data_IF_937057096174
#
_entry.id   IF_937057096174
#
_cell.length_a   1.000
_cell.length_b   1.000
_cell.length_c   1.000
_cell.angle_alpha   90.00
_cell.angle_beta   90.00
_cell.angle_gamma   90.00
#
_symmetry.space_group_name_H-M   'P 1'
#
loop_
_entity.id
_entity.type
_entity.pdbx_description
1 polymer ?
#
# COMPACT_ATOMS: atom_id res chain seq x y z
N UNK A 1 30.58 16.92 17.88
CA UNK A 1 30.35 15.54 17.23
C UNK A 1 29.09 15.19 16.78
N UNK A 2 28.19 15.12 17.75
CA UNK A 2 26.57 15.01 17.10
C UNK A 2 26.43 15.80 16.33
N UNK A 3 26.62 17.07 16.38
CA UNK A 3 25.57 17.86 15.47
C UNK A 3 26.42 17.59 13.73
N UNK A 4 27.73 16.97 13.81
CA UNK A 4 28.04 17.20 12.41
C UNK A 4 27.88 15.59 11.93
N UNK A 5 27.78 14.37 12.93
CA UNK A 5 27.15 13.62 12.00
C UNK A 5 25.50 13.56 11.94
N UNK A 6 24.85 14.74 12.40
CA UNK A 6 23.47 15.01 12.16
C UNK A 6 23.61 15.79 10.47
N UNK A 7 24.19 16.37 11.15
CA UNK A 7 24.57 17.41 9.30
C UNK A 7 25.23 16.43 8.36
N UNK A 8 25.86 15.33 8.57
CA UNK A 8 26.34 14.98 7.59
C UNK A 8 25.56 13.36 6.67
N UNK A 9 24.74 13.34 8.07
CA UNK A 9 23.02 12.39 7.65
C UNK A 9 22.13 12.61 7.13
N UNK A 10 21.83 14.50 7.50
CA UNK A 10 21.39 15.24 6.32
C UNK A 10 20.95 15.71 4.84
N UNK A 11 23.05 15.77 5.07
CA UNK A 11 23.64 15.86 3.80
C UNK A 11 24.01 14.70 2.94
N UNK A 12 23.99 13.44 3.55
CA UNK A 12 23.67 11.98 2.53
C UNK A 12 22.61 11.53 2.16
N UNK A 13 21.27 12.58 3.16
CA UNK A 13 19.77 11.86 3.01
C UNK A 13 19.28 13.18 1.69
N UNK A 14 20.16 14.25 1.80
CA UNK A 14 19.46 15.46 0.92
C UNK A 14 20.28 15.10 -0.44
N UNK A 15 22.14 14.96 -0.73
CA UNK A 15 22.55 14.30 -1.92
C UNK A 15 22.60 12.79 -2.12
N UNK A 16 22.00 11.89 -1.36
CA UNK A 16 21.71 10.68 -1.78
C UNK A 16 20.49 10.63 -2.56
N UNK A 17 19.75 11.35 -2.28
CA UNK A 17 18.13 11.15 -2.51
C UNK A 17 17.75 12.61 -3.79
N UNK A 18 19.10 13.01 -4.04
CA UNK A 18 18.63 14.23 -5.16
C UNK A 18 19.68 13.83 -6.11
N UNK A 19 21.04 13.45 -6.14
CA UNK A 19 21.37 12.81 -7.37
C UNK A 19 21.91 11.61 -7.61
N UNK A 20 21.53 10.53 -6.80
CA UNK A 20 21.62 9.10 -7.39
C UNK A 20 20.95 8.68 -8.31
N UNK A 21 19.40 9.40 -8.81
CA UNK A 21 18.47 8.47 -9.11
C UNK A 21 18.72 9.11 -11.32
N UNK A 22 18.51 10.56 -10.90
CA UNK A 22 18.60 11.28 -12.06
C UNK A 22 19.37 10.82 -12.73
N UNK A 23 21.21 10.67 -12.60
CA UNK A 23 22.06 10.24 -13.28
C UNK A 23 21.40 8.69 -13.60
N UNK A 24 21.10 7.89 -13.17
CA UNK A 24 21.08 6.52 -13.38
C UNK A 24 19.63 6.00 -14.52
N UNK A 25 18.77 6.96 -14.14
CA UNK A 25 17.43 7.39 -15.14
C UNK A 25 17.94 7.68 -16.16
N UNK A 26 19.45 9.00 -16.47
CA UNK A 26 19.72 9.72 -17.81
C UNK A 26 20.36 8.45 -18.53
N UNK A 27 21.21 7.20 -17.68
CA UNK A 27 21.57 6.23 -18.62
C UNK A 27 20.88 5.49 -18.82
N UNK A 28 19.66 4.89 -19.10
CA UNK A 28 18.74 3.77 -19.03
C UNK A 28 17.09 3.93 -18.74
N UNK A 29 16.83 4.23 -20.49
CA UNK A 29 15.31 3.90 -21.19
C UNK A 29 14.50 5.00 -21.15
N UNK A 30 14.60 5.85 -22.47
CA UNK A 30 14.00 6.21 -23.10
C UNK A 30 13.03 5.44 -23.22
N UNK A 31 11.45 5.63 -23.76
CA UNK A 31 10.66 7.01 -24.03
C UNK A 31 9.42 6.95 -23.83
N UNK A 32 8.94 8.05 -23.17
CA UNK A 32 7.47 8.03 -23.00
C UNK A 32 6.82 8.52 -24.59
N UNK A 33 5.76 8.11 -24.96
CA UNK A 33 5.12 8.17 -25.88
C UNK A 33 3.93 9.23 -26.00
N UNK A 34 4.16 10.62 -26.46
CA UNK A 34 3.66 11.36 -26.26
C UNK A 34 3.51 12.16 -28.09
N UNK A 35 3.31 11.17 -28.64
CA UNK A 35 3.09 11.61 -30.01
C UNK A 35 2.31 10.23 -31.28
N UNK A 36 1.77 10.57 -32.08
CA UNK A 36 1.18 9.33 -33.14
C UNK A 36 2.19 8.57 -33.62
N UNK A 37 3.63 9.24 -33.63
CA UNK A 37 4.69 7.99 -34.41
C UNK A 37 5.23 7.39 -33.13
N UNK A 38 5.07 7.81 -32.46
CA UNK A 38 5.41 6.90 -31.14
C UNK A 38 4.90 5.91 -30.46
N UNK A 39 3.49 5.83 -30.80
CA UNK A 39 2.11 4.96 -30.05
C UNK A 39 2.10 4.08 -31.26
N UNK A 40 2.38 4.26 -32.81
CA UNK A 40 2.59 3.27 -33.80
C UNK A 40 3.70 2.18 -33.46
N UNK A 41 4.64 2.92 -33.00
CA UNK A 41 5.88 1.90 -32.80
C UNK A 41 5.68 1.22 -31.40
N UNK A 42 5.44 1.71 -30.48
CA UNK A 42 4.72 0.62 -28.98
C UNK A 42 3.56 -0.09 -29.71
N UNK A 43 2.68 -0.30 -30.67
CA UNK A 43 1.61 -0.90 -31.25
C UNK A 43 2.54 -2.07 -31.71
N UNK A 44 3.24 -1.52 -32.66
CA UNK A 44 4.22 -2.47 -33.18
C UNK A 44 5.32 -3.44 -32.18
N UNK A 45 5.20 -3.30 -31.22
CA UNK A 45 6.08 -3.87 -30.58
C UNK A 45 5.37 -5.02 -29.93
N UNK A 46 3.93 -4.45 -29.43
CA UNK A 46 3.12 -5.52 -28.92
C UNK A 46 2.93 -6.83 -29.69
N UNK A 47 2.16 -6.10 -31.16
CA UNK A 47 2.27 -7.05 -32.30
C UNK A 47 3.45 -8.18 -32.07
N UNK A 48 4.56 -7.78 -32.06
CA UNK A 48 5.79 -8.38 -32.50
C UNK A 48 6.38 -9.31 -30.79
N UNK A 49 5.83 -8.78 -30.04
CA UNK A 49 5.62 -9.71 -28.54
C UNK A 49 4.65 -10.98 -28.72
N UNK A 50 3.64 -10.41 -28.52
CA UNK A 50 2.46 -11.85 -28.50
C UNK A 50 2.47 -11.68 -30.20
N UNK A 51 3.46 -12.18 -31.48
CA UNK A 51 2.63 -12.77 -32.14
C UNK A 51 1.54 -12.10 -33.53
N UNK A 52 1.44 -11.18 -33.41
CA UNK A 52 -0.25 -10.75 -33.21
C UNK A 52 0.03 -10.41 -35.29
N UNK A 53 -0.32 -10.60 -35.68
CA UNK A 53 -0.36 -10.24 -37.25
C UNK A 53 -1.76 -8.84 -37.86
N UNK A 54 -1.12 -8.22 -38.61
CA UNK A 54 -1.74 -6.68 -38.89
C UNK A 54 -3.39 -7.37 -39.24
N UNK A 55 -3.70 -8.97 -40.52
CA UNK A 55 -4.84 -8.83 -40.54
C UNK A 55 -5.65 -9.23 -39.36
N UNK A 56 -5.06 -9.59 -38.45
CA UNK A 56 -6.03 -10.27 -37.27
C UNK A 56 -6.57 -9.10 -36.29
N UNK A 57 -5.64 -7.84 -36.07
CA UNK A 57 -6.35 -6.84 -35.59
C UNK A 57 -7.18 -5.85 -36.83
N UNK A 58 -7.07 -6.41 -38.30
CA UNK A 58 -7.97 -5.67 -38.55
C UNK A 58 -9.39 -6.28 -38.67
N UNK A 59 -8.89 -7.97 -38.84
CA UNK A 59 -10.09 -8.47 -38.37
C UNK A 59 -10.91 -8.28 -37.34
N UNK A 60 -9.99 -7.94 -36.30
CA UNK A 60 -10.74 -7.55 -34.89
C UNK A 60 -11.38 -6.14 -34.73
N UNK A 61 -11.14 -5.55 -35.66
CA UNK A 61 -11.75 -4.26 -36.46
C UNK A 61 -12.61 -4.16 -37.11
N UNK A 62 -12.91 -5.39 -37.98
CA UNK A 62 -14.00 -5.21 -39.12
C UNK A 62 -15.01 -6.71 -38.59
N UNK A 63 -14.71 -7.21 -37.66
CA UNK A 63 -15.32 -8.11 -36.67
C UNK A 63 -16.95 -7.32 -36.38
N UNK A 64 -17.86 -7.54 -36.76
CA UNK A 64 -18.86 -6.97 -36.46
C UNK A 64 -19.20 -7.16 -34.34
N UNK A 65 -19.62 -6.06 -34.02
CA UNK A 65 -19.47 -6.85 -32.65
C UNK A 65 -20.46 -7.68 -32.01
N UNK A 66 -20.58 -8.99 -32.17
CA UNK A 66 -21.10 -9.95 -32.18
C UNK A 66 -20.30 -10.68 -31.02
N UNK A 67 -19.62 -10.03 -30.12
CA UNK A 67 -18.89 -10.61 -28.96
C UNK A 67 -18.67 -9.74 -27.96
N UNK A 68 -19.79 -8.77 -27.97
CA UNK A 68 -19.56 -8.39 -26.90
C UNK A 68 -20.54 -8.77 -25.77
N UNK A 69 -21.10 -10.00 -26.00
CA UNK A 69 -21.50 -10.55 -25.19
C UNK A 69 -21.52 -11.64 -24.62
N UNK A 70 -20.14 -11.78 -24.60
CA UNK A 70 -19.78 -12.67 -23.20
C UNK A 70 -18.88 -12.09 -22.38
N UNK A 71 -18.09 -10.80 -22.51
CA UNK A 71 -18.24 -10.30 -20.80
C UNK A 71 -19.08 -9.72 -19.95
N UNK A 72 -19.10 -10.96 -19.10
CA UNK A 72 -20.07 -11.00 -17.67
C UNK A 72 -20.63 -10.47 -17.26
N UNK A 73 -21.92 -9.89 -17.88
CA UNK A 73 -23.30 -10.04 -16.66
C UNK A 73 -23.09 -11.09 -16.08
N UNK A 74 -22.52 -11.45 -14.90
CA UNK A 74 -22.67 -12.76 -14.10
C UNK A 74 -23.90 -13.14 -14.02
N UNK A 75 -24.34 -14.50 -14.31
CA UNK A 75 -25.85 -14.45 -13.72
C UNK A 75 -25.99 -14.38 -12.48
N UNK A 76 -27.29 -13.69 -12.14
CA UNK A 76 -27.68 -13.57 -11.09
C UNK A 76 -27.72 -15.04 -10.31
N UNK A 77 -27.65 -16.14 -10.59
CA UNK A 77 -27.43 -17.12 -10.59
C UNK A 77 -25.79 -17.72 -10.04
N UNK A 78 -25.06 -16.54 -10.79
CA UNK A 78 -23.33 -16.83 -10.36
C UNK A 78 -23.05 -16.10 -9.09
N UNK A 79 -23.93 -14.68 -9.06
CA UNK A 79 -23.48 -13.71 -8.04
C UNK A 79 -24.38 -14.45 -7.67
N UNK A 80 -25.06 -15.19 -7.17
CA UNK A 80 -26.26 -15.99 -5.40
C UNK A 80 -25.39 -17.35 -5.73
N UNK A 81 -24.61 -18.02 -6.44
CA UNK A 81 -23.79 -19.73 -6.26
C UNK A 81 -22.74 -19.10 -5.64
N UNK A 82 -21.99 -17.75 -5.91
CA UNK A 82 -20.79 -17.18 -5.16
C UNK A 82 -20.97 -16.53 -4.16
N UNK A 83 -22.02 -15.91 -3.76
CA UNK A 83 -22.39 -15.72 -1.95
C UNK A 83 -22.93 -17.09 -1.33
N UNK A 84 -23.51 -17.69 -1.57
CA UNK A 84 -23.64 -18.81 -0.97
C UNK A 84 -22.55 -19.75 -0.68
N UNK A 85 -21.94 -19.74 -1.44
CA UNK A 85 -20.51 -20.51 -1.15
C UNK A 85 -19.66 -19.83 -0.05
N UNK A 86 -19.42 -18.57 -0.20
CA UNK A 86 -18.82 -18.05 0.62
C UNK A 86 -19.63 -17.92 1.71
N UNK A 87 -20.47 -17.25 2.16
CA UNK A 87 -21.41 -17.27 3.06
C UNK A 87 -21.77 -18.85 3.98
N UNK A 88 -21.74 -19.90 3.26
CA UNK A 88 -21.27 -21.13 3.27
C UNK A 88 -19.73 -22.26 4.70
N UNK A 89 -19.21 -20.78 3.90
CA UNK A 89 -17.78 -21.01 3.99
C UNK A 89 -17.55 -20.49 5.40
N UNK A 90 -17.92 -19.68 5.47
CA UNK A 90 -18.11 -18.49 6.67
C UNK A 90 -19.15 -19.10 7.60
N UNK A 91 -19.92 -19.28 7.81
CA UNK A 91 -20.47 -20.87 8.96
C UNK A 91 -20.06 -21.58 9.30
N UNK A 92 -19.61 -22.26 8.29
CA UNK A 92 -18.53 -23.50 8.79
C UNK A 92 -17.81 -23.12 9.65
N UNK A 93 -16.70 -22.27 9.27
CA UNK A 93 -15.90 -21.42 10.25
C UNK A 93 -16.50 -21.12 11.54
N UNK A 94 -16.86 -20.11 11.06
CA UNK A 94 -17.54 -19.58 12.72
C UNK A 94 -18.17 -20.90 13.33
N UNK A 95 -18.71 -21.98 12.85
CA UNK A 95 -18.78 -22.95 13.76
C UNK A 95 -18.57 -23.85 14.12
N UNK A 96 -17.16 -24.03 13.62
CA UNK A 96 -16.15 -24.51 13.96
C UNK A 96 -15.33 -23.71 15.10
N UNK A 97 -15.08 -22.54 14.88
CA UNK A 97 -14.66 -21.61 15.77
C UNK A 97 -14.99 -21.77 17.45
N UNK A 98 -16.42 -21.04 17.02
CA UNK A 98 -17.35 -20.93 18.17
C UNK A 98 -17.41 -22.61 19.16
N UNK A 99 -17.50 -24.13 18.39
CA UNK A 99 -17.49 -24.55 19.41
C UNK A 99 -16.13 -25.40 19.81
N UNK A 100 -14.84 -24.91 18.96
CA UNK A 100 -13.76 -24.50 19.73
C UNK A 100 -13.50 -23.76 21.05
N UNK A 101 -13.81 -23.08 20.73
CA UNK A 101 -13.98 -21.54 21.57
C UNK A 101 -14.55 -22.54 23.08
N UNK A 102 -15.84 -22.20 23.09
CA UNK A 102 -16.70 -22.96 24.06
C UNK A 102 -16.28 -24.28 24.94
N UNK A 103 -15.74 -24.82 24.20
CA UNK A 103 -15.36 -26.49 24.54
C UNK A 103 -13.65 -26.10 25.10
N UNK A 104 -13.00 -24.85 24.74
CA UNK A 104 -11.92 -24.72 25.26
C UNK A 104 -11.05 -25.02 26.25
N UNK A 105 -11.95 -24.41 27.22
CA UNK A 105 -11.89 -24.63 28.99
C UNK A 105 -11.70 -25.97 29.57
N UNK A 106 -12.77 -26.91 28.41
CA UNK A 106 -12.92 -28.03 29.33
C UNK A 106 -11.89 -29.21 28.39
N UNK A 107 -11.40 -28.62 27.25
CA UNK A 107 -10.29 -29.30 26.74
C UNK A 107 -8.64 -29.36 27.85
N UNK A 108 -8.67 -30.39 27.22
CA UNK A 108 -6.94 -30.69 27.85
C UNK A 108 -5.56 -30.62 27.19
N UNK A 109 -4.88 -30.10 28.01
CA UNK A 109 -3.71 -29.45 27.24
C UNK A 109 -3.18 -29.97 25.82
N UNK A 110 -2.90 -31.33 25.82
CA UNK A 110 -2.78 -32.47 24.75
C UNK A 110 -4.17 -31.99 23.49
N UNK A 111 -4.96 -31.86 23.79
CA UNK A 111 -6.29 -32.35 23.17
C UNK A 111 -6.10 -30.44 22.38
N UNK A 112 -6.04 -29.07 22.99
CA UNK A 112 -5.88 -27.93 22.52
C UNK A 112 -4.67 -27.80 21.35
N UNK A 113 -3.37 -28.39 21.89
CA UNK A 113 -2.30 -28.53 20.32
C UNK A 113 -2.41 -29.73 19.97
N UNK A 114 -3.17 -30.42 19.84
CA UNK A 114 -3.77 -31.28 18.83
C UNK A 114 -4.54 -30.87 17.44
N UNK A 115 -5.71 -30.40 18.26
CA UNK A 115 -6.61 -29.27 17.32
C UNK A 115 -6.26 -28.53 16.94
N UNK A 116 -5.33 -27.27 17.18
CA UNK A 116 -4.44 -26.15 16.67
C UNK A 116 -3.50 -27.03 15.87
N UNK A 117 -2.02 -26.98 16.47
CA UNK A 117 -1.12 -27.34 15.69
C UNK A 117 -1.19 -28.83 14.87
N UNK A 118 -1.84 -29.96 15.03
CA UNK A 118 -1.81 -30.71 15.13
C UNK A 118 -2.59 -30.85 12.90
N UNK A 119 -3.44 -29.79 13.20
CA UNK A 119 -4.84 -29.31 12.24
C UNK A 119 -3.20 -28.83 11.26
N UNK A 120 -3.02 -27.42 11.96
CA UNK A 120 -1.81 -26.81 11.39
C UNK A 120 -1.03 -27.98 10.27
N UNK A 121 -0.42 -28.93 10.88
CA UNK A 121 0.64 -29.32 10.33
C UNK A 121 -0.25 -30.84 9.23
N UNK A 122 -1.68 -31.30 9.35
CA UNK A 122 -2.72 -31.85 8.46
C UNK A 122 -2.26 -31.02 7.07
N UNK A 123 -2.74 -29.80 7.18
CA UNK A 123 -2.99 -28.65 5.97
C UNK A 123 -1.20 -28.84 5.28
N UNK A 124 -0.43 -29.05 6.06
CA UNK A 124 0.94 -28.69 5.33
C UNK A 124 1.19 -29.78 4.79
N UNK A 125 0.75 -31.23 5.30
CA UNK A 125 1.31 -32.13 4.35
C UNK A 125 -0.07 -32.34 3.10
N UNK A 126 -1.18 -31.99 3.06
CA UNK A 126 -2.06 -31.96 2.09
C UNK A 126 -1.29 -30.57 1.20
N UNK A 127 -0.95 -29.50 1.66
CA UNK A 127 -0.31 -28.46 1.03
C UNK A 127 1.18 -29.29 0.15
N UNK A 128 2.16 -29.44 0.80
CA UNK A 128 3.11 -30.28 0.24
C UNK A 128 2.33 -31.24 -0.60
N UNK A 129 1.55 -32.33 -0.81
CA UNK A 129 1.18 -32.99 -1.91
C UNK A 129 0.52 -32.20 -2.76
N UNK A 130 -0.01 -30.96 -2.62
CA UNK A 130 -0.70 -30.26 -3.66
C UNK A 130 0.23 -29.45 -4.28
N UNK A 131 1.34 -29.09 -4.00
CA UNK A 131 2.43 -28.39 -4.44
C UNK A 131 4.03 -29.66 -5.20
N UNK A 132 3.43 -30.81 -5.46
CA UNK A 132 4.32 -32.05 -5.55
C UNK A 132 3.62 -32.11 -7.35
N UNK A 133 2.18 -32.71 -7.08
CA UNK A 133 1.67 -33.16 -8.35
C UNK A 133 1.20 -32.25 -9.03
N UNK A 134 1.42 -30.56 -9.13
CA UNK A 134 0.49 -29.92 -9.42
C UNK A 134 -0.24 -29.84 -10.32
N UNK A 135 -1.19 -30.68 -9.99
CA UNK A 135 -2.80 -30.64 -10.34
C UNK A 135 -3.97 -30.27 -9.84
N UNK A 136 -3.32 -29.31 -8.80
CA UNK A 136 -4.46 -28.22 -8.19
C UNK A 136 -3.88 -26.92 -8.44
N UNK A 137 -2.95 -25.94 -9.10
CA UNK A 137 -3.11 -24.58 -8.76
C UNK A 137 -4.01 -23.73 -8.12
N UNK A 138 -5.18 -23.70 -8.23
CA UNK A 138 -5.78 -22.92 -7.70
C UNK A 138 -5.98 -23.18 -6.14
N UNK A 139 -5.58 -24.36 -5.30
CA UNK A 139 -5.76 -24.31 -4.03
C UNK A 139 -4.46 -24.09 -3.62
N UNK A 140 -3.48 -24.05 -3.94
CA UNK A 140 -2.16 -23.34 -3.54
C UNK A 140 -2.12 -21.71 -2.78
N UNK A 141 -2.28 -21.26 -2.75
CA UNK A 141 -2.37 -20.15 -1.88
C UNK A 141 -3.53 -20.13 -0.87
N UNK A 142 -5.00 -20.38 -1.13
CA UNK A 142 -5.99 -20.57 0.26
C UNK A 142 -4.97 -21.57 1.02
N UNK A 143 -4.53 -22.76 0.54
CA UNK A 143 -4.17 -23.73 1.71
C UNK A 143 -2.61 -23.35 2.10
N UNK A 144 -1.53 -22.26 0.96
CA UNK A 144 -0.81 -21.77 2.02
C UNK A 144 -1.21 -21.04 3.04
N UNK A 145 -2.47 -19.82 2.92
CA UNK A 145 -2.61 -19.32 3.89
C UNK A 145 -3.94 -20.15 5.54
N UNK A 146 -4.24 -21.00 4.79
CA UNK A 146 -4.60 -21.51 5.86
C UNK A 146 -3.55 -22.66 7.13
N UNK A 147 -2.73 -23.35 5.88
CA UNK A 147 -2.01 -23.81 7.07
C UNK A 147 -0.94 -22.38 7.81
N UNK A 148 -0.34 -21.55 7.22
CA UNK A 148 0.30 -20.35 7.86
C UNK A 148 -0.33 -20.17 8.68
N UNK A 149 -1.48 -19.81 8.93
CA UNK A 149 -2.32 -19.42 9.90
C UNK A 149 -2.69 -20.12 11.03
N UNK A 150 -3.20 -21.52 11.01
CA UNK A 150 -3.16 -22.58 11.95
C UNK A 150 -1.80 -23.17 12.38
N UNK A 151 -0.81 -23.26 11.51
CA UNK A 151 0.31 -23.36 12.45
C UNK A 151 0.82 -22.19 13.09
N UNK A 152 0.65 -21.44 12.69
CA UNK A 152 1.06 -19.91 13.59
C UNK A 152 0.24 -20.13 14.91
N UNK A 153 -0.94 -19.65 15.20
CA UNK A 153 -1.60 -19.70 15.84
C UNK A 153 -1.46 -21.28 16.76
N UNK A 154 -1.34 -22.37 16.61
CA UNK A 154 -0.81 -23.96 17.05
C UNK A 154 0.63 -23.62 17.69
N UNK A 155 1.05 -23.14 17.25
CA UNK A 155 2.46 -22.86 18.04
C UNK A 155 2.25 -21.67 19.19
N UNK A 156 1.24 -20.71 19.08
CA UNK A 156 1.16 -19.87 20.37
C UNK A 156 0.60 -21.08 21.60
N UNK A 157 -0.90 -21.72 21.18
CA UNK A 157 -1.11 -22.75 21.68
C UNK A 157 -0.02 -23.32 22.65
N UNK A 158 0.60 -24.17 22.06
CA UNK A 158 1.70 -24.84 22.05
C UNK A 158 2.79 -24.37 23.98
N UNK A 159 2.97 -22.86 23.41
CA UNK A 159 3.88 -22.63 23.99
C UNK A 159 3.29 -21.96 25.98
N UNK A 160 1.78 -21.45 24.98
CA UNK A 160 0.86 -21.38 26.72
C UNK A 160 1.01 -22.31 27.38
N UNK A 161 0.64 -23.57 26.69
CA UNK A 161 0.46 -24.77 27.72
C UNK A 161 1.35 -25.61 28.23
N UNK A 162 2.68 -25.05 27.40
CA UNK A 162 4.33 -25.68 27.86
C UNK A 162 4.79 -24.31 29.00
N UNK A 163 4.22 -23.32 29.03
CA UNK A 163 5.04 -22.03 29.80
C UNK A 163 3.90 -20.97 30.27
N UNK A 164 2.88 -21.30 30.84
CA UNK A 164 1.95 -20.46 30.86
C UNK A 164 1.85 -19.31 31.87
N UNK A 165 2.96 -19.34 32.62
CA UNK A 165 3.62 -18.17 33.45
C UNK A 165 4.82 -17.07 32.37
N UNK A 166 5.03 -17.19 31.35
CA UNK A 166 6.04 -16.30 30.62
C UNK A 166 5.36 -15.03 30.18
N UNK A 167 5.34 -14.09 31.19
CA UNK A 167 4.89 -12.80 30.96
C UNK A 167 5.45 -12.19 29.27
N UNK A 168 6.73 -12.83 29.09
CA UNK A 168 7.39 -12.76 27.84
C UNK A 168 7.17 -12.96 26.57
N UNK A 169 6.04 -12.12 26.13
CA UNK A 169 5.11 -12.52 24.83
C UNK A 169 6.23 -12.20 23.44
N UNK A 170 7.21 -11.45 23.92
CA UNK A 170 8.44 -11.21 22.91
C UNK A 170 9.06 -12.26 22.73
N UNK A 171 9.48 -13.47 23.23
CA UNK A 171 10.34 -14.61 23.47
C UNK A 171 9.21 -15.20 22.38
N UNK A 172 8.02 -15.42 22.79
CA UNK A 172 7.20 -16.72 22.20
C UNK A 172 7.32 -15.93 20.53
N UNK A 173 6.56 -14.28 20.40
CA UNK A 173 6.60 -14.35 19.01
C UNK A 173 8.08 -14.72 17.85
N UNK A 174 8.98 -14.06 18.53
CA UNK A 174 10.28 -14.27 18.36
C UNK A 174 10.58 -15.92 17.90
N UNK A 175 10.47 -16.49 18.69
CA UNK A 175 10.35 -18.28 18.23
C UNK A 175 9.37 -18.63 17.42
N UNK A 176 8.19 -18.64 17.62
CA UNK A 176 6.98 -18.64 16.63
C UNK A 176 7.52 -18.36 14.89
N UNK A 177 7.90 -16.48 15.04
CA UNK A 177 8.11 -16.42 13.68
C UNK A 177 9.34 -16.65 13.39
N UNK A 178 10.39 -17.21 14.19
CA UNK A 178 11.58 -18.12 13.59
C UNK A 178 11.41 -18.99 12.81
N UNK A 179 10.56 -19.93 13.58
CA UNK A 179 10.20 -21.55 13.31
C UNK A 179 9.07 -21.00 11.88
N UNK A 180 8.45 -20.33 11.88
CA UNK A 180 7.73 -20.46 10.87
C UNK A 180 8.46 -19.41 9.58
N UNK A 181 9.29 -18.71 9.79
CA UNK A 181 10.61 -18.45 8.82
C UNK A 181 11.20 -19.26 8.34
N UNK A 182 11.84 -20.14 9.08
CA UNK A 182 12.82 -21.21 8.82
C UNK A 182 11.43 -22.10 8.00
N UNK A 183 10.34 -22.51 8.10
CA UNK A 183 9.30 -23.22 7.96
C UNK A 183 9.04 -22.92 6.03
N UNK A 184 8.73 -21.55 5.95
CA UNK A 184 8.49 -21.25 4.54
C UNK A 184 9.24 -20.66 3.84
N UNK A 185 10.56 -20.45 4.22
CA UNK A 185 11.39 -20.39 3.25
C UNK A 185 12.43 -21.33 2.81
N UNK A 186 12.51 -22.94 3.31
CA UNK A 186 12.63 -24.53 2.85
C UNK A 186 11.84 -23.95 1.88
N UNK A 187 9.94 -24.15 2.08
CA UNK A 187 8.99 -24.50 1.12
C UNK A 187 9.14 -23.58 -0.05
N UNK A 188 9.84 -22.40 0.03
CA UNK A 188 9.67 -21.24 -1.03
C UNK A 188 11.41 -22.13 -1.81
N UNK A 189 12.21 -22.17 -1.33
CA UNK A 189 13.06 -22.79 -1.90
C UNK A 189 13.15 -23.90 -2.64
N UNK A 190 12.20 -24.91 -1.99
CA UNK A 190 12.07 -26.23 -3.07
C UNK A 190 11.12 -25.39 -3.97
N UNK A 191 10.01 -24.92 -3.98
CA UNK A 191 8.86 -25.32 -5.01
C UNK A 191 8.65 -23.43 -5.53
N UNK A 192 9.70 -22.39 -4.77
CA UNK A 192 9.51 -20.88 -5.50
C UNK A 192 8.32 -20.13 -6.19
N UNK A 193 7.10 -20.32 -5.28
CA UNK A 193 6.10 -20.16 -5.53
C UNK A 193 5.86 -18.97 -4.72
N UNK A 194 4.96 -17.77 -5.67
CA UNK A 194 4.84 -16.27 -4.80
C UNK A 194 4.14 -16.35 -3.15
N UNK A 195 3.07 -17.27 -2.86
CA UNK A 195 2.80 -17.61 -1.51
C UNK A 195 3.56 -17.85 -0.88
N UNK A 196 4.45 -18.53 -1.00
CA UNK A 196 5.42 -18.79 -0.20
C UNK A 196 6.32 -17.74 0.12
N UNK A 197 6.63 -17.36 -0.85
CA UNK A 197 7.57 -15.96 -0.96
C UNK A 197 6.99 -15.05 0.08
N UNK A 198 5.67 -14.60 -0.18
CA UNK A 198 4.95 -13.70 0.52
C UNK A 198 5.02 -14.04 1.85
N UNK A 199 4.86 -15.37 2.46
CA UNK A 199 4.56 -15.64 3.89
C UNK A 199 5.89 -15.71 4.75
N UNK A 200 7.07 -16.33 3.84
CA UNK A 200 8.59 -16.58 4.35
C UNK A 200 8.90 -14.90 4.42
N UNK A 201 8.76 -13.97 3.65
CA UNK A 201 9.10 -12.71 3.80
C UNK A 201 8.55 -12.02 5.31
N UNK A 202 6.80 -12.11 5.30
CA UNK A 202 6.07 -12.02 6.42
C UNK A 202 6.84 -12.27 7.54
N UNK A 203 7.54 -13.58 7.80
CA UNK A 203 8.12 -14.02 8.88
C UNK A 203 9.02 -13.15 9.55
N UNK A 204 10.30 -13.54 8.25
CA UNK A 204 11.58 -12.61 8.67
C UNK A 204 11.08 -11.64 8.96
N UNK A 205 10.32 -10.76 8.36
CA UNK A 205 10.73 -9.41 8.65
C UNK A 205 9.94 -9.19 10.27
N UNK A 206 8.81 -10.07 10.24
CA UNK A 206 8.57 -9.98 12.19
C UNK A 206 9.06 -10.92 13.02
N UNK A 207 10.00 -11.51 12.78
CA UNK A 207 11.60 -11.90 13.45
C UNK A 207 12.33 -10.93 13.60
N UNK A 208 12.77 -10.32 12.52
CA UNK A 208 13.83 -9.97 12.91
C UNK A 208 13.28 -8.50 13.40
N UNK A 209 11.43 -7.65 13.36
CA UNK A 209 11.30 -6.73 13.75
C UNK A 209 11.43 -6.89 15.39
N UNK A 210 10.73 -8.32 16.40
CA UNK A 210 10.81 -8.47 17.60
C UNK A 210 12.09 -8.62 18.30
N UNK A 211 13.16 -9.68 17.24
CA UNK A 211 14.31 -9.47 17.80
C UNK A 211 15.26 -7.97 17.72
N UNK A 212 14.98 -7.28 17.00
CA UNK A 212 15.23 -5.73 17.22
C UNK A 212 14.76 -5.20 18.51
N UNK A 213 13.26 -5.22 18.91
CA UNK A 213 12.85 -4.80 20.25
C UNK A 213 13.31 -5.50 21.41
N UNK A 214 13.64 -6.69 20.67
CA UNK A 214 14.51 -7.48 22.29
C UNK A 214 16.06 -6.83 22.70
N UNK A 215 16.47 -6.34 21.46
CA UNK A 215 17.78 -5.73 21.54
C UNK A 215 17.88 -4.24 21.92
N UNK A 216 16.26 -3.92 22.45
CA UNK A 216 16.20 -2.52 23.10
C UNK A 216 16.38 -1.21 21.87
N UNK A 217 16.46 -1.63 20.73
CA UNK A 217 16.40 -0.71 19.99
C UNK A 217 14.81 0.20 19.98
N UNK A 218 14.59 1.07 20.01
CA UNK A 218 13.81 1.32 19.89
C UNK A 218 12.82 1.42 18.64
N UNK A 219 11.32 1.21 18.46
CA UNK A 219 10.17 0.96 17.44
C UNK A 219 10.65 1.81 15.95
N UNK A 220 11.04 3.48 16.11
CA UNK A 220 10.82 3.96 15.47
C UNK A 220 12.17 3.92 14.39
N UNK A 221 13.31 3.22 14.87
CA UNK A 221 14.84 3.04 13.91
C UNK A 221 14.85 1.61 13.49
N UNK A 222 13.90 0.76 14.33
CA UNK A 222 13.52 -0.71 13.95
C UNK A 222 12.37 -0.35 12.69
N UNK A 223 11.90 0.41 12.52
CA UNK A 223 10.95 1.02 11.32
C UNK A 223 11.50 1.56 10.46
N UNK A 224 12.41 2.15 11.00
CA UNK A 224 12.67 2.82 9.17
C UNK A 224 14.52 1.53 9.17
N UNK A 225 15.03 0.89 9.72
CA UNK A 225 15.78 0.10 9.20
C UNK A 225 14.74 -1.13 8.25
N UNK A 226 14.14 -2.01 8.69
CA UNK A 226 13.47 -2.50 8.13
C UNK A 226 12.83 -1.70 7.26
N UNK A 227 11.75 -0.82 7.00
CA UNK A 227 11.28 -0.17 5.76
C UNK A 227 11.90 -0.14 4.81
N UNK A 228 13.02 0.39 4.93
CA UNK A 228 14.88 0.56 3.51
C UNK A 228 14.81 -0.78 3.40
N UNK A 229 14.91 -1.50 4.28
CA UNK A 229 14.96 -3.12 3.86
C UNK A 229 14.50 -3.73 2.70
N UNK A 230 12.96 -3.90 3.44
CA UNK A 230 11.71 -4.12 2.58
C UNK A 230 11.84 -3.47 1.10
N UNK A 231 12.03 -2.06 1.07
CA UNK A 231 12.03 -1.55 0.23
C UNK A 231 12.58 -2.09 -0.46
N UNK A 232 14.46 -1.78 -0.20
CA UNK A 232 15.62 -2.76 -1.35
C UNK A 232 15.03 -4.08 -2.26
N UNK A 233 14.31 -5.18 -0.58
CA UNK A 233 14.05 -6.23 -1.71
C UNK A 233 12.94 -6.18 -2.09
N UNK A 234 11.90 -5.04 -2.48
CA UNK A 234 11.02 -4.44 -3.10
C UNK A 234 11.44 -4.84 -4.80
N UNK A 235 12.56 -4.00 -5.08
CA UNK A 235 13.24 -3.54 -5.80
C UNK A 235 14.44 -4.88 -6.19
N UNK A 236 14.18 -5.34 -5.71
CA UNK A 236 14.85 -6.71 -5.98
C UNK A 236 14.29 -7.92 -6.42
N UNK A 237 13.13 -7.79 -6.34
CA UNK A 237 12.43 -8.99 -6.61
C UNK A 237 11.31 -8.55 -7.76
N UNK A 238 11.45 -7.37 -8.58
CA UNK A 238 11.40 -7.01 -9.33
C UNK A 238 12.05 -7.56 -10.71
N UNK A 239 12.84 -7.95 -10.49
CA UNK A 239 14.25 -8.69 -11.26
C UNK A 239 13.82 -10.29 -11.25
N UNK A 240 12.90 -10.05 -10.14
CA UNK A 240 12.78 -12.11 -9.95
C UNK A 240 11.36 -12.42 -10.97
N UNK A 241 11.26 -14.03 -10.49
CA UNK A 241 10.27 -14.84 -11.30
C UNK A 241 9.32 -14.31 -10.30
N UNK A 242 8.71 -13.51 -9.16
CA UNK A 242 8.26 -12.93 -7.74
C UNK A 242 7.85 -11.64 -8.11
N UNK A 243 8.07 -11.33 -9.24
CA UNK A 243 7.84 -9.62 -9.86
C UNK A 243 6.31 -8.97 -8.81
N UNK A 244 4.90 -9.79 -8.90
CA UNK A 244 4.06 -9.26 -8.11
C UNK A 244 4.22 -9.28 -7.05
N UNK A 245 4.75 -9.35 -6.03
CA UNK A 245 5.27 -9.04 -4.78
C UNK A 245 6.04 -7.85 -4.56
N UNK A 246 6.61 -6.97 -5.73
CA UNK A 246 7.30 -6.09 -5.76
C UNK A 246 6.36 -4.65 -5.42
N UNK A 247 5.16 -4.76 -5.84
CA UNK A 247 4.81 -3.73 -5.90
C UNK A 247 3.65 -3.44 -4.21
N UNK A 248 3.46 -4.46 -3.64
CA UNK A 248 3.11 -4.46 -2.12
C UNK A 248 3.91 -4.88 -1.32
N UNK A 249 5.50 -5.06 -2.05
CA UNK A 249 6.60 -4.81 -0.91
C UNK A 249 7.41 -3.90 -1.08
N UNK A 250 7.28 -2.89 -1.74
CA UNK A 250 7.94 -1.31 -2.17
C UNK A 250 6.63 -0.29 -1.39
N UNK A 251 5.42 -0.48 -1.11
CA UNK A 251 4.16 -0.31 -0.48
C UNK A 251 4.46 -0.13 0.86
N UNK A 252 4.58 -1.57 1.65
CA UNK A 252 4.69 -2.12 3.00
C UNK A 252 6.21 -1.24 3.24
N UNK A 253 7.19 -1.52 2.62
CA UNK A 253 8.20 -0.75 3.15
C UNK A 253 8.60 0.57 2.98
N UNK A 254 7.91 1.82 2.28
CA UNK A 254 7.87 2.92 1.75
C UNK A 254 6.58 2.96 3.02
N UNK A 255 5.29 2.88 3.50
CA UNK A 255 4.73 3.17 4.69
C UNK A 255 5.32 3.27 6.40
N UNK A 256 6.04 1.72 6.21
CA UNK A 256 7.01 1.49 7.77
C UNK A 256 8.13 2.46 7.63
N UNK A 257 8.62 2.81 6.62
CA UNK A 257 10.06 3.77 6.56
C UNK A 257 9.40 5.01 7.15
N UNK A 258 8.48 5.34 6.25
CA UNK A 258 7.79 7.13 6.49
C UNK A 258 7.18 7.10 8.26
N UNK A 259 6.56 5.86 8.55
CA UNK A 259 5.99 5.53 10.15
C UNK A 259 7.42 5.90 11.19
N UNK A 260 8.58 5.21 10.72
CA UNK A 260 9.64 5.30 11.67
C UNK A 260 10.42 6.91 11.88
N UNK A 261 9.86 7.20 10.50
CA UNK A 261 10.54 8.91 10.45
C UNK A 261 10.01 9.72 10.90
N UNK A 262 8.68 9.62 11.06
CA UNK A 262 7.36 10.74 12.01
C UNK A 262 7.45 10.67 13.02
N UNK A 263 7.67 9.45 13.75
CA UNK A 263 8.13 9.35 15.03
C UNK A 263 9.50 9.92 15.16
N UNK A 264 10.31 9.54 14.38
CA UNK A 264 11.56 10.49 14.80
C UNK A 264 11.39 11.90 15.04
N UNK A 265 10.88 13.14 13.74
CA UNK A 265 10.76 14.15 13.56
C UNK A 265 9.69 14.80 14.00
N UNK A 266 8.75 13.62 14.74
CA UNK A 266 7.64 14.25 16.06
C UNK A 266 8.13 14.50 17.30
N UNK A 267 9.05 13.33 17.82
CA UNK A 267 10.16 13.49 18.67
C UNK A 267 10.93 14.78 19.01
N UNK A 268 11.35 15.44 18.06
CA UNK A 268 12.34 16.30 18.01
C UNK A 268 12.33 17.63 17.36
N UNK A 269 10.87 17.99 17.36
CA UNK A 269 9.96 19.35 16.39
C UNK A 269 8.37 19.11 17.40
N UNK A 270 7.79 18.43 16.45
CA UNK A 270 6.21 18.42 17.28
C UNK A 270 5.44 17.64 16.11
N UNK A 271 4.56 16.68 16.39
CA UNK A 271 3.71 16.39 15.46
C UNK A 271 3.42 16.97 14.29
N UNK A 272 3.03 18.13 13.79
CA UNK A 272 2.42 19.09 13.49
C UNK A 272 3.87 19.24 12.29
N UNK A 273 4.63 19.34 12.60
CA UNK A 273 6.05 19.57 11.89
C UNK A 273 6.28 18.68 11.56
N UNK A 274 6.51 16.99 11.88
CA UNK A 274 6.56 16.13 11.58
C UNK A 274 5.36 15.09 10.15
N UNK A 275 4.35 15.52 10.38
CA UNK A 275 3.26 15.36 9.45
C UNK A 275 3.66 16.24 8.44
N UNK A 276 3.72 17.52 8.25
CA UNK A 276 4.43 18.67 7.41
C UNK A 276 5.35 17.79 6.35
N UNK A 277 6.96 17.67 6.98
CA UNK A 277 7.84 17.35 6.05
C UNK A 277 7.51 15.68 5.58
N UNK A 278 7.33 14.69 6.50
CA UNK A 278 6.87 13.76 6.08
C UNK A 278 6.10 13.68 4.89
N UNK A 279 5.06 14.41 4.88
CA UNK A 279 3.92 14.81 3.88
C UNK A 279 4.89 15.25 2.75
N UNK A 280 5.50 16.16 2.86
CA UNK A 280 5.88 16.66 1.47
C UNK A 280 7.27 15.89 0.50
N UNK A 281 7.69 15.12 2.02
CA UNK A 281 8.94 13.76 1.26
C UNK A 281 8.28 13.11 0.40
N UNK A 282 7.09 12.80 1.08
CA UNK A 282 6.03 11.58 0.13
C UNK A 282 5.84 12.41 -1.20
N UNK A 283 5.61 13.20 -0.94
CA UNK A 283 4.97 14.17 -2.25
C UNK A 283 6.17 13.44 -3.66
N UNK A 284 7.25 14.53 -2.86
CA UNK A 284 8.51 14.54 -3.60
C UNK A 284 8.67 13.06 -4.28
N UNK A 285 8.53 12.08 -3.57
CA UNK A 285 8.64 10.48 -3.51
C UNK A 285 8.05 10.28 -4.78
N UNK A 286 6.31 10.41 -4.55
CA UNK A 286 5.52 10.34 -5.58
C UNK A 286 5.94 10.91 -6.82
N UNK A 287 6.34 12.11 -7.09
CA UNK A 287 6.50 13.13 -7.83
C UNK A 287 8.05 12.45 -8.73
N UNK A 288 8.98 11.76 -8.19
CA UNK A 288 10.00 11.19 -9.09
C UNK A 288 9.43 10.31 -9.24
N UNK A 289 8.73 9.39 -9.12
CA UNK A 289 8.07 7.72 -9.50
C UNK A 289 7.15 8.52 -10.85
N UNK A 290 6.57 9.16 -10.78
CA UNK A 290 5.47 9.72 -11.57
C UNK A 290 6.45 10.40 -13.31
N UNK A 291 7.32 10.90 -12.95
CA UNK A 291 8.58 10.85 -14.52
C UNK A 291 9.17 9.58 -14.72
N UNK A 292 9.03 8.59 -13.82
CA UNK A 292 9.69 7.17 -14.53
C UNK A 292 8.22 6.21 -14.99
N UNK A 293 7.20 6.83 -14.76
CA UNK A 293 5.70 6.22 -15.31
C UNK A 293 5.78 4.62 -14.79
N UNK A 294 6.33 4.45 -13.34
CA UNK A 294 6.79 3.41 -12.90
C UNK A 294 5.70 3.27 -11.74
N UNK A 295 4.52 2.27 -11.65
CA UNK A 295 3.44 1.78 -11.11
C UNK A 295 2.64 2.69 -10.38
N UNK A 296 1.90 3.03 -11.69
CA UNK A 296 0.66 4.18 -11.34
C UNK A 296 0.04 4.19 -10.19
N UNK A 297 -0.59 2.93 -9.72
CA UNK A 297 -1.14 2.76 -8.40
C UNK A 297 -0.27 3.54 -7.13
N UNK A 298 0.64 3.14 -6.98
CA UNK A 298 1.96 3.39 -6.01
C UNK A 298 2.53 5.30 -5.53
N UNK A 299 2.05 6.05 -7.39
CA UNK A 299 2.22 6.92 -7.42
C UNK A 299 0.75 7.78 -7.18
N UNK A 300 -0.30 7.55 -6.88
CA UNK A 300 -1.34 7.47 -6.86
C UNK A 300 -1.58 8.12 -5.30
N UNK A 301 -1.25 7.24 -4.87
CA UNK A 301 -1.51 6.83 -2.92
C UNK A 301 -0.21 7.24 -2.66
N UNK A 302 0.60 7.51 -2.81
CA UNK A 302 1.69 8.50 -2.39
C UNK A 302 1.49 9.82 -2.76
N UNK A 303 1.09 10.36 -3.68
CA UNK A 303 0.17 12.24 -3.66
C UNK A 303 -1.03 11.57 -2.52
N UNK A 304 -1.71 11.15 -2.56
CA UNK A 304 -2.77 10.85 -1.91
C UNK A 304 -2.61 10.94 -0.63
N UNK A 305 -1.85 10.23 0.32
CA UNK A 305 -1.04 9.89 1.35
C UNK A 305 -0.39 10.90 2.36
N UNK A 306 0.71 11.50 1.33
CA UNK A 306 1.69 12.64 1.12
C UNK A 306 0.82 14.00 1.55
N UNK A 307 0.31 14.22 0.61
CA UNK A 307 -0.31 15.74 0.95
C UNK A 307 -1.45 15.51 1.74
N UNK A 308 -2.37 14.38 1.82
CA UNK A 308 -3.12 14.41 3.49
C UNK A 308 -2.65 14.58 4.24
N UNK A 309 -1.17 14.19 4.72
CA UNK A 309 -0.08 14.42 5.82
C UNK A 309 0.40 15.54 5.35
N UNK A 310 0.84 16.27 5.19
CA UNK A 310 1.12 17.35 4.85
C UNK A 310 0.08 18.74 4.79
N UNK A 311 -1.13 18.70 4.50
CA UNK A 311 -1.97 19.38 4.94
C UNK A 311 -2.55 19.58 6.04
N UNK A 312 -2.80 18.25 6.68
CA UNK A 312 -3.05 18.60 8.58
C UNK A 312 -1.95 18.57 9.13
N UNK A 313 -0.68 18.70 8.68
CA UNK A 313 0.32 19.14 9.47
C UNK A 313 0.68 20.72 9.10
N UNK A 314 0.24 21.11 8.26
CA UNK A 314 0.20 22.50 7.86
C UNK A 314 -0.70 23.41 8.40
N UNK A 315 -1.95 22.26 8.18
CA UNK A 315 -2.85 22.94 9.02
C UNK A 315 -2.84 23.19 10.48
N UNK A 316 -2.42 22.50 11.44
CA UNK A 316 -2.14 22.19 13.05
C UNK A 316 -1.20 23.17 13.13
N UNK A 317 0.05 23.56 12.55
CA UNK A 317 0.70 24.60 12.29
C UNK A 317 0.29 26.61 12.86
N UNK A 318 -0.50 25.81 11.92
CA UNK A 318 -1.12 27.30 11.10
C UNK A 318 -2.56 27.88 12.21
N UNK A 319 -3.08 26.98 12.81
CA UNK A 319 -4.06 27.04 13.21
C UNK A 319 -3.89 27.61 14.27
N UNK A 320 -5.14 28.79 15.28
CA UNK A 320 -5.32 29.50 16.20
C UNK A 320 -4.01 30.77 16.64
N UNK A 321 -3.05 30.53 14.97
CA UNK A 321 -2.15 31.65 14.68
C UNK A 321 -2.29 33.17 14.29
N UNK A 322 -2.00 34.21 13.97
CA UNK A 322 -1.68 35.39 13.65
C UNK A 322 -1.90 34.91 11.79
N UNK A 323 -1.44 34.14 11.54
CA UNK A 323 -1.21 33.77 9.99
C UNK A 323 -1.78 32.83 9.45
N UNK A 324 -3.11 32.25 10.07
CA UNK A 324 -4.19 31.00 9.85
C UNK A 324 -4.57 31.69 8.23
N UNK A 325 -5.41 32.70 7.53
CA UNK A 325 -4.73 32.73 6.00
C UNK A 325 -3.94 32.46 5.36
N UNK A 326 -2.73 32.13 5.53
CA UNK A 326 -1.22 31.80 4.38
C UNK A 326 -2.05 30.30 4.24
N UNK A 327 -2.69 29.40 5.38
CA UNK A 327 -2.96 28.37 4.48
C UNK A 327 -3.59 28.38 3.59
N UNK A 328 -4.77 29.11 3.13
CA UNK A 328 -5.78 29.21 1.60
C UNK A 328 -4.49 29.64 0.62
N UNK A 329 -3.22 31.03 0.92
CA UNK A 329 -2.52 31.00 -0.27
C UNK A 329 -1.56 30.12 -0.35
N UNK A 330 -1.15 28.60 0.40
CA UNK A 330 -0.47 27.71 0.36
C UNK A 330 -1.14 26.47 -0.34
N UNK A 331 -2.65 26.33 -0.11
CA UNK A 331 -3.50 25.33 -0.68
C UNK A 331 -3.96 26.08 -2.31
N UNK A 332 -3.97 27.31 -2.63
CA UNK A 332 -4.18 27.73 -3.68
C UNK A 332 -3.02 28.15 -4.68
N UNK A 333 -2.09 27.87 -3.92
CA UNK A 333 -0.39 27.51 -5.03
C UNK A 333 -0.35 26.38 -5.27
N UNK A 334 -0.72 25.38 -4.42
CA UNK A 334 -0.67 24.01 -4.62
C UNK A 334 -1.59 23.59 -5.78
N UNK A 335 -2.93 24.30 -5.97
CA UNK A 335 -3.88 24.02 -6.50
C UNK A 335 -3.26 24.58 -8.61
N UNK A 336 -2.03 25.55 -8.67
CA UNK A 336 -1.72 25.83 -9.72
C UNK A 336 -1.14 25.03 -10.00
N UNK A 337 0.00 24.19 -8.97
CA UNK A 337 0.93 23.31 -9.09
C UNK A 337 0.16 21.65 -9.37
N UNK A 338 -1.14 21.87 -9.50
CA UNK A 338 -1.58 20.39 -9.64
C UNK A 338 -2.14 20.16 -11.11
N UNK A 339 -2.45 21.67 -11.40
CA UNK A 339 -2.79 21.83 -13.20
C UNK A 339 -1.38 21.24 -13.79
N UNK A 340 -0.42 22.15 -13.39
CA UNK A 340 1.10 21.58 -14.12
C UNK A 340 1.62 20.44 -14.09
N UNK A 341 1.83 19.70 -12.83
CA UNK A 341 1.66 18.34 -12.82
C UNK A 341 0.70 17.22 -13.14
N UNK A 342 -0.54 17.92 -13.81
CA UNK A 342 -1.43 16.68 -14.47
C UNK A 342 -1.67 15.39 -13.28
N UNK A 343 -1.99 15.96 -12.32
CA UNK A 343 -2.44 15.14 -11.17
C UNK A 343 -3.21 15.19 -10.54
N UNK A 344 -4.44 14.24 -11.06
CA UNK A 344 -6.17 14.10 -10.74
C UNK A 344 -6.08 13.70 -8.96
N UNK A 345 -5.02 13.27 -8.43
CA UNK A 345 -4.96 12.46 -6.60
C UNK A 345 -4.59 13.75 -6.01
N UNK A 346 -3.65 14.61 -6.50
CA UNK A 346 -3.10 15.63 -5.82
C UNK A 346 -4.12 16.72 -6.08
N UNK A 347 -4.89 17.25 -6.68
CA UNK A 347 -6.08 18.01 -6.91
C UNK A 347 -7.32 17.93 -6.05
N UNK A 348 -7.62 16.56 -6.46
CA UNK A 348 -8.80 16.49 -5.48
C UNK A 348 -8.33 16.25 -4.02
N UNK A 349 -7.39 15.87 -3.17
CA UNK A 349 -7.07 16.22 -1.98
C UNK A 349 -6.53 17.51 -1.25
N UNK A 350 -5.75 18.80 -2.46
CA UNK A 350 -5.98 20.07 -2.17
C UNK A 350 -7.95 20.41 -2.64
N UNK A 351 -8.17 20.51 -3.31
CA UNK A 351 -9.81 20.60 -2.89
C UNK A 351 -10.02 20.58 -1.64
N UNK A 352 -10.35 19.56 -1.72
CA UNK A 352 -10.76 19.05 -0.30
C UNK A 352 -10.28 19.78 1.47
N UNK A 353 -8.74 19.55 1.21
CA UNK A 353 -7.94 20.42 2.10
C UNK A 353 -8.58 22.23 1.91
N UNK A 354 -8.52 22.70 0.83
CA UNK A 354 -9.53 23.94 0.60
C UNK A 354 -10.51 23.97 1.49
N UNK A 355 -11.63 23.05 0.66
CA UNK A 355 -12.94 23.07 1.17
C UNK A 355 -13.20 23.18 2.53
N UNK A 356 -12.39 22.15 3.01
CA UNK A 356 -12.06 21.84 4.41
C UNK A 356 -11.53 22.91 5.62
N UNK A 357 -10.43 23.71 5.26
CA UNK A 357 -10.45 25.23 5.67
C UNK A 357 -11.19 26.25 5.52
N UNK A 358 -12.10 26.32 4.48
CA UNK A 358 -13.09 26.73 4.36
C UNK A 358 -14.62 27.24 5.05
N UNK A 359 -14.53 25.84 5.67
CA UNK A 359 -15.81 25.44 6.08
C UNK A 359 -15.56 25.71 7.96
N UNK A 360 -14.10 25.55 8.00
CA UNK A 360 -13.24 25.72 9.79
C UNK A 360 -13.30 27.30 9.93
N UNK A 361 -13.01 28.00 9.18
CA UNK A 361 -12.64 29.02 9.22
C UNK A 361 -14.40 29.82 8.81
N UNK A 362 -15.27 29.72 7.85
CA UNK A 362 -16.41 30.12 8.46
C UNK A 362 -17.47 29.67 9.83
N UNK A 363 -16.98 28.35 9.83
CA UNK A 363 -17.81 27.97 11.75
C UNK A 363 -16.97 28.99 12.48
N UNK A 364 -15.95 29.21 12.70
CA UNK A 364 -15.36 30.04 13.75
C UNK A 364 -15.49 31.44 13.78
N UNK A 365 -15.23 32.04 12.69
CA UNK A 365 -15.50 33.49 12.63
C UNK A 365 -17.41 34.37 12.11
N UNK A 366 -18.15 33.28 11.45
CA UNK A 366 -19.13 34.09 10.67
C UNK A 366 -19.87 32.54 11.34
N UNK A 367 -20.37 31.61 11.90
CA UNK A 367 -21.34 31.04 12.45
C UNK A 367 -22.61 31.81 13.05
N UNK A 368 -22.52 32.81 13.85
CA UNK A 368 -23.96 33.55 13.87
C UNK A 368 -23.81 34.88 13.22
N UNK A 369 -24.01 34.23 12.08
CA UNK A 369 -24.34 35.48 10.45
C UNK A 369 -25.23 34.72 9.69
N UNK A 370 -26.13 34.63 9.33
CA UNK A 370 -27.12 34.34 8.22
C UNK A 370 -26.96 34.34 6.78
N UNK A 371 -25.91 34.78 6.55
CA UNK A 371 -25.56 35.77 4.91
C UNK A 371 -24.58 35.00 4.44
N UNK A 372 -23.79 34.37 5.16
CA UNK A 372 -22.11 33.81 4.96
C UNK A 372 -22.63 32.71 4.26
N UNK A 373 -22.98 31.56 4.25
CA UNK A 373 -23.61 30.67 3.60
C UNK A 373 -24.29 30.61 2.21
N UNK A 374 -25.52 31.94 2.12
CA UNK A 374 -25.74 32.44 1.21
C UNK A 374 -24.53 33.07 -0.16
N UNK A 375 -24.11 33.71 0.75
CA UNK A 375 -22.57 34.35 0.15
C UNK A 375 -21.67 33.38 -0.57
N UNK A 376 -21.26 32.04 0.24
CA UNK A 376 -20.55 31.33 -0.49
C UNK A 376 -21.45 30.58 -1.35
N UNK A 377 -22.40 30.29 -1.34
CA UNK A 377 -23.35 29.57 -2.60
C UNK A 377 -23.59 30.22 -3.76
N UNK A 378 -23.42 31.64 -3.89
CA UNK A 378 -23.98 32.70 -4.84
C UNK A 378 -22.18 32.73 -5.23
N UNK A 379 -21.28 33.10 -4.80
CA UNK A 379 -20.02 33.27 -4.90
C UNK A 379 -19.55 31.85 -5.96
N UNK A 380 -19.92 30.80 -5.59
CA UNK A 380 -19.56 29.04 -5.90
C UNK A 380 -20.24 29.13 -7.37
N UNK A 381 -21.73 29.41 -7.46
CA UNK A 381 -22.87 29.27 -8.40
C UNK A 381 -21.88 30.61 -9.20
N UNK A 382 -21.65 32.02 -9.28
CA UNK A 382 -20.46 32.67 -10.34
C UNK A 382 -19.23 32.46 -10.89
N UNK A 383 -18.48 31.10 -10.26
CA UNK A 383 -17.32 30.79 -10.54
C UNK A 383 -17.75 29.78 -11.54
N UNK A 384 -18.88 28.84 -11.15
CA UNK A 384 -19.10 27.51 -11.96
C UNK A 384 -19.68 28.55 -13.38
N UNK A 385 -20.17 29.19 -13.31
CA UNK A 385 -20.49 30.42 -14.80
C UNK A 385 -19.54 30.78 -15.36
N UNK A 386 -18.52 31.02 -14.69
CA UNK A 386 -17.57 31.81 -15.36
C UNK A 386 -16.51 31.05 -15.93
N UNK A 387 -16.42 29.17 -15.25
CA UNK A 387 -15.78 28.56 -15.58
C UNK A 387 -16.51 27.92 -16.70
N UNK A 388 -17.75 27.67 -16.94
CA UNK A 388 -18.96 27.11 -17.82
C UNK A 388 -18.26 28.33 -19.28
N UNK A 389 -18.39 29.47 -19.24
CA UNK A 389 -18.20 30.76 -20.08
C UNK A 389 -16.15 30.37 -20.56
N UNK A 390 -15.87 30.32 -19.77
CA UNK A 390 -14.34 29.83 -20.51
C UNK A 390 -13.43 28.86 -21.32
N UNK A 391 -14.75 27.87 -20.67
CA UNK A 391 -14.82 26.52 -21.90
C UNK A 391 -15.37 26.80 -23.14
N UNK A 392 -16.15 27.51 -23.16
CA UNK A 392 -17.24 27.77 -24.54
C UNK A 392 -16.57 28.34 -25.35
N UNK A 393 -15.47 29.44 -24.53
CA UNK A 393 -15.06 30.32 -25.50
C UNK A 393 -13.29 29.65 -26.31
N UNK A 394 -12.65 28.90 -25.35
CA UNK A 394 -11.79 27.91 -25.83
C UNK A 394 -12.29 26.88 -27.01
N UNK A 395 -13.38 26.52 -27.32
CA UNK A 395 -14.14 25.83 -28.00
C UNK A 395 -14.57 26.13 -29.23
N UNK A 396 -14.54 28.04 -29.22
CA UNK A 396 -14.61 28.81 -30.24
C UNK A 396 -13.79 29.32 -31.46
N UNK A 397 -12.24 29.45 -30.70
CA UNK A 397 -11.07 29.56 -31.00
C UNK A 397 -10.28 28.54 -31.20
#
# INVERSE_FOLDING_TARGET
MISLLVLIIILLLIGGCIWGWPLVAATLGLSSVTDKPGALKHIQQLMNTYDIFPAEVEAAFHAPSSAEDSSGKRSKGDIARTLFTYLGAIFILAGVGTYIGTFWDTMGSTMRVLVTLGTGYILLIVLVAALYERRYPRLILPLTLASVLMMTGGWYVLLDEIYPASSNWRAATLFVFGVMALHQGVLFGKYRRTALAFTSLFFVYGFMHVGLDLLGLKIAYIAIVLGASVFLVGTALEKTPQRALAEPALLIGVCWLNSGLFDRIAMFTSGNWAGLITGVSVMLTAYGLHKSERYPRLIALGYFVGSLMAYTGLFDLVQNTVVELIYLAVTASVLYACVVLESRTLLLTTVIAMLGFIGYYSTEHFSNSLGWPITLVLMGVAFLGVGAIALKVKRRI
#
